data_IF_153988227532
#
_entry.id   IF_153988227532
#
_cell.length_a   1.000
_cell.length_b   1.000
_cell.length_c   1.000
_cell.angle_alpha   90.00
_cell.angle_beta   90.00
_cell.angle_gamma   90.00
#
_symmetry.space_group_name_H-M   'P 1'
#
loop_
_entity.id
_entity.type
_entity.pdbx_description
1 polymer ?
#
# COMPACT_ATOMS: atom_id res chain seq x y z
N UNK A 1 14.19 -32.56 13.25
CA UNK A 1 13.05 -33.05 13.54
C UNK A 1 13.33 -34.05 14.50
N UNK A 2 13.20 -33.93 16.34
CA UNK A 2 14.26 -34.25 17.14
C UNK A 2 12.98 -35.46 17.90
N UNK A 3 14.32 -36.21 17.82
CA UNK A 3 13.76 -37.52 18.72
C UNK A 3 12.55 -37.12 20.40
N UNK A 4 12.96 -35.82 20.90
CA UNK A 4 12.76 -35.66 22.05
C UNK A 4 11.06 -34.95 21.94
N UNK A 5 10.63 -34.68 20.94
CA UNK A 5 8.95 -34.35 20.57
C UNK A 5 8.47 -35.49 20.58
N UNK A 6 8.75 -36.97 20.18
CA UNK A 6 8.18 -37.98 20.04
C UNK A 6 7.88 -38.33 21.37
N UNK A 7 8.64 -38.58 22.44
CA UNK A 7 8.80 -39.09 23.95
C UNK A 7 7.61 -37.97 24.51
N UNK A 8 7.21 -36.91 24.56
CA UNK A 8 6.96 -36.09 25.19
C UNK A 8 4.80 -36.01 24.54
N UNK A 9 4.85 -36.43 23.33
CA UNK A 9 3.66 -36.86 22.78
C UNK A 9 3.00 -37.95 23.38
N UNK A 10 3.94 -39.24 23.47
CA UNK A 10 3.43 -40.54 23.68
C UNK A 10 3.04 -39.97 25.15
N UNK A 11 3.77 -38.90 26.03
CA UNK A 11 3.46 -39.20 27.50
C UNK A 11 2.35 -38.33 27.60
N UNK A 12 2.07 -37.67 26.75
CA UNK A 12 0.89 -36.71 26.74
C UNK A 12 -0.67 -37.64 26.61
N UNK A 13 -0.63 -38.44 25.53
CA UNK A 13 -1.79 -39.33 24.98
C UNK A 13 -1.28 -40.40 26.24
N UNK A 14 -0.74 -40.85 26.82
CA UNK A 14 -1.14 -41.92 27.97
C UNK A 14 -1.62 -41.09 29.13
N UNK A 15 -1.35 -39.60 29.49
CA UNK A 15 -2.07 -38.88 30.87
C UNK A 15 -3.08 -38.80 30.47
N UNK A 16 -3.67 -38.33 29.03
CA UNK A 16 -4.69 -37.98 28.19
C UNK A 16 -5.70 -39.63 28.41
N UNK A 17 -5.79 -40.79 28.49
CA UNK A 17 -5.97 -41.80 28.00
C UNK A 17 -6.05 -41.97 29.44
N UNK A 18 -5.36 -42.31 30.53
CA UNK A 18 -5.45 -41.96 32.13
C UNK A 18 -7.00 -40.92 32.84
N UNK A 19 -6.60 -39.98 31.89
CA UNK A 19 -7.92 -39.61 32.53
C UNK A 19 -9.22 -39.40 32.08
N UNK A 20 -9.59 -40.13 30.76
CA UNK A 20 -10.48 -40.20 29.85
C UNK A 20 -11.54 -41.75 30.62
N UNK A 21 -10.14 -42.73 31.37
CA UNK A 21 -10.67 -43.59 32.51
C UNK A 21 -11.10 -43.37 33.72
N UNK A 22 -10.63 -42.14 33.97
CA UNK A 22 -10.83 -41.93 35.38
C UNK A 22 -12.26 -41.48 35.52
N UNK A 23 -12.71 -40.87 33.88
CA UNK A 23 -13.81 -40.27 34.06
C UNK A 23 -13.65 -38.61 34.58
N UNK A 24 -12.52 -38.44 34.75
CA UNK A 24 -12.60 -36.54 34.56
C UNK A 24 -12.89 -35.47 33.72
N UNK A 25 -12.86 -36.83 32.32
CA UNK A 25 -12.65 -35.69 31.45
C UNK A 25 -13.21 -36.73 30.31
N UNK A 26 -14.66 -36.34 29.81
CA UNK A 26 -15.28 -37.32 28.15
C UNK A 26 -14.77 -36.77 27.24
N UNK A 27 -14.52 -37.39 26.17
CA UNK A 27 -14.08 -37.38 25.25
C UNK A 27 -14.76 -36.53 24.08
N UNK A 28 -15.86 -35.87 24.93
CA UNK A 28 -16.85 -34.91 23.87
C UNK A 28 -16.42 -33.60 24.41
N UNK A 29 -15.64 -33.67 25.84
CA UNK A 29 -14.97 -32.05 26.42
C UNK A 29 -13.68 -32.12 25.56
N UNK A 30 -12.82 -32.77 25.16
CA UNK A 30 -11.54 -32.89 24.61
C UNK A 30 -12.23 -32.63 22.83
N UNK A 31 -12.76 -33.40 22.07
CA UNK A 31 -13.49 -32.75 20.86
C UNK A 31 -14.15 -31.35 20.67
N UNK A 32 -14.52 -30.69 21.91
CA UNK A 32 -15.19 -29.63 21.62
C UNK A 32 -13.47 -28.43 22.13
N UNK A 33 -12.86 -28.65 22.55
CA UNK A 33 -11.38 -28.01 23.10
C UNK A 33 -10.63 -27.86 21.37
N UNK A 34 -10.48 -28.96 20.62
CA UNK A 34 -10.34 -29.10 19.67
C UNK A 34 -11.17 -28.53 18.80
N UNK A 35 -12.33 -28.19 18.75
CA UNK A 35 -13.19 -27.25 17.60
C UNK A 35 -12.98 -25.69 18.02
N UNK A 36 -12.24 -25.33 18.95
CA UNK A 36 -12.21 -23.81 18.97
C UNK A 36 -10.74 -23.39 17.95
N UNK A 37 -10.09 -24.72 17.35
CA UNK A 37 -8.79 -24.55 17.06
C UNK A 37 -8.78 -24.70 15.84
N UNK A 38 -9.94 -24.76 14.95
CA UNK A 38 -10.34 -24.75 13.92
C UNK A 38 -10.46 -23.59 13.43
N UNK A 39 -9.28 -22.86 12.42
CA UNK A 39 -9.34 -21.75 11.35
C UNK A 39 -10.86 -21.67 11.26
N UNK A 40 -11.84 -20.98 11.89
CA UNK A 40 -13.42 -20.68 11.10
C UNK A 40 -13.18 -19.93 9.76
N UNK A 41 -13.57 -20.81 9.17
CA UNK A 41 -13.26 -20.10 7.28
C UNK A 41 -14.80 -19.62 7.45
N UNK A 42 -13.94 -18.37 7.03
CA UNK A 42 -14.69 -17.23 6.75
C UNK A 42 -15.42 -16.44 8.19
N UNK A 43 -14.78 -15.94 9.26
CA UNK A 43 -15.14 -14.81 9.53
C UNK A 43 -15.47 -13.43 8.58
N UNK A 44 -16.72 -13.92 7.48
CA UNK A 44 -17.14 -13.17 6.53
C UNK A 44 -17.74 -11.78 8.10
N UNK A 45 -16.51 -10.78 7.58
CA UNK A 45 -16.51 -9.27 8.56
C UNK A 45 -18.01 -8.87 7.80
N UNK A 46 -19.29 -9.18 8.78
CA UNK A 46 -20.52 -8.81 8.58
C UNK A 46 -19.92 -7.25 8.91
N UNK A 47 -19.73 -6.74 7.23
CA UNK A 47 -19.89 -4.92 7.22
C UNK A 47 -21.30 -4.69 8.38
N UNK A 48 -20.82 -3.97 9.37
CA UNK A 48 -21.88 -3.44 10.15
C UNK A 48 -22.53 -2.40 8.64
N UNK A 49 -24.07 -2.89 8.61
CA UNK A 49 -24.73 -1.96 7.60
C UNK A 49 -24.45 0.25 7.66
N UNK A 50 -24.39 0.22 9.30
CA UNK A 50 -24.29 1.34 9.36
C UNK A 50 -23.22 2.06 8.91
N UNK A 51 -21.76 1.34 8.87
CA UNK A 51 -20.52 2.14 8.42
C UNK A 51 -20.70 2.24 6.90
N UNK A 52 -21.65 0.79 6.73
CA UNK A 52 -21.49 1.11 5.32
C UNK A 52 -21.96 2.40 4.84
N UNK A 53 -23.47 2.35 5.54
CA UNK A 53 -24.05 3.75 5.59
C UNK A 53 -22.93 5.42 5.66
N UNK A 54 -21.93 5.04 6.19
CA UNK A 54 -21.53 6.20 7.02
C UNK A 54 -20.19 6.18 5.90
N UNK A 55 -19.72 5.23 5.19
CA UNK A 55 -18.69 5.67 4.08
C UNK A 55 -19.64 5.84 2.94
N UNK A 56 -20.61 5.90 2.44
CA UNK A 56 -21.35 6.25 1.54
C UNK A 56 -21.91 7.33 1.77
N UNK A 57 -22.49 8.12 2.73
CA UNK A 57 -21.70 9.34 3.03
C UNK A 57 -21.12 10.10 2.74
N UNK A 58 -20.12 9.85 3.15
CA UNK A 58 -18.84 10.69 3.67
C UNK A 58 -18.10 10.32 1.93
N UNK A 59 -18.53 9.69 0.73
CA UNK A 59 -18.57 9.72 -0.60
C UNK A 59 -19.19 10.59 -0.79
N UNK A 60 -20.65 10.62 -0.35
CA UNK A 60 -21.42 11.45 -1.27
C UNK A 60 -21.06 13.49 -1.35
N UNK A 61 -20.95 12.87 0.56
CA UNK A 61 -20.33 14.50 0.78
C UNK A 61 -19.12 15.08 -0.18
N UNK A 62 -17.98 14.15 -0.04
CA UNK A 62 -16.96 14.63 -0.54
C UNK A 62 -17.47 14.54 -1.99
N UNK A 63 -17.67 13.95 -2.73
CA UNK A 63 -18.39 13.98 -4.34
C UNK A 63 -19.09 15.58 -4.53
N UNK A 64 -19.90 15.66 -3.90
CA UNK A 64 -21.12 17.22 -3.57
C UNK A 64 -19.92 18.25 -3.19
N UNK A 65 -18.85 17.87 -2.50
CA UNK A 65 -18.14 19.66 -2.31
C UNK A 65 -17.17 18.98 -3.44
N UNK A 66 -16.68 18.40 -4.10
CA UNK A 66 -15.89 18.26 -6.03
C UNK A 66 -17.01 19.20 -6.88
N UNK A 67 -18.46 18.92 -6.88
CA UNK A 67 -19.46 19.25 -8.09
C UNK A 67 -19.35 20.69 -7.65
N UNK A 68 -19.63 21.36 -5.70
CA UNK A 68 -19.60 22.31 -5.55
C UNK A 68 -18.79 23.26 -6.13
N UNK A 69 -17.61 23.02 -5.78
CA UNK A 69 -16.35 23.63 -6.03
C UNK A 69 -16.12 23.94 -7.54
N UNK A 70 -16.40 22.65 -8.30
CA UNK A 70 -16.09 22.74 -10.03
C UNK A 70 -17.11 23.84 -10.56
N UNK A 71 -18.78 23.46 -10.34
CA UNK A 71 -19.64 24.74 -10.58
C UNK A 71 -19.92 26.12 -10.28
N UNK A 72 -19.18 26.20 -9.40
CA UNK A 72 -19.30 28.04 -8.83
C UNK A 72 -17.71 28.35 -8.44
N UNK A 73 -16.63 27.89 -8.70
CA UNK A 73 -15.48 28.18 -8.52
C UNK A 73 -15.23 29.60 -9.39
N UNK A 74 -15.15 29.51 -10.46
CA UNK A 74 -15.19 31.08 -11.08
C UNK A 74 -16.06 32.18 -10.66
N UNK A 75 -17.37 32.03 -10.08
CA UNK A 75 -17.76 32.94 -10.06
C UNK A 75 -17.69 33.75 -8.61
N UNK A 76 -17.02 32.67 -7.40
CA UNK A 76 -16.47 32.81 -5.87
C UNK A 76 -15.47 33.73 -5.77
N UNK A 77 -15.24 34.40 -5.22
CA UNK A 77 -13.81 35.67 -4.79
C UNK A 77 -13.10 34.71 -4.02
N UNK A 78 -11.78 35.18 -3.71
CA UNK A 78 -10.98 34.46 -3.07
C UNK A 78 -11.40 33.95 -1.54
N UNK A 79 -11.74 35.02 -0.73
CA UNK A 79 -12.30 34.85 0.54
C UNK A 79 -13.09 33.87 0.60
N UNK A 80 -14.48 33.66 -0.45
CA UNK A 80 -15.14 32.66 -0.58
C UNK A 80 -14.88 31.31 -0.72
N UNK A 81 -13.72 31.15 -1.42
CA UNK A 81 -13.06 30.19 -2.23
C UNK A 81 -12.68 29.68 -0.90
N UNK A 82 -11.39 30.15 0.05
CA UNK A 82 -11.02 29.57 1.21
C UNK A 82 -11.77 29.42 2.33
N UNK A 83 -13.06 29.90 2.85
CA UNK A 83 -13.78 30.02 3.68
C UNK A 83 -14.75 28.67 3.31
N UNK A 84 -15.10 28.16 1.99
CA UNK A 84 -15.60 27.26 1.81
C UNK A 84 -14.98 26.20 1.68
N UNK A 85 -13.39 26.23 1.07
CA UNK A 85 -12.53 25.38 0.95
C UNK A 85 -11.78 24.44 2.55
N UNK A 86 -10.80 25.70 2.97
CA UNK A 86 -10.21 25.51 4.13
C UNK A 86 -11.33 25.25 5.54
N UNK A 87 -12.37 26.13 5.56
CA UNK A 87 -13.61 26.41 6.31
C UNK A 87 -14.17 24.94 6.47
N UNK A 88 -14.77 24.58 5.62
CA UNK A 88 -15.16 22.85 5.83
C UNK A 88 -13.86 21.82 6.09
N UNK A 89 -12.92 21.77 5.45
CA UNK A 89 -11.76 21.41 6.32
C UNK A 89 -11.90 21.06 7.70
N UNK A 90 -11.49 22.42 8.02
CA UNK A 90 -11.46 22.35 9.72
C UNK A 90 -12.78 22.32 10.08
N UNK A 91 -14.10 22.68 9.72
CA UNK A 91 -15.47 21.83 10.61
C UNK A 91 -15.38 20.49 10.41
N UNK A 92 -15.18 19.93 9.57
CA UNK A 92 -14.58 18.53 9.47
C UNK A 92 -13.95 17.73 10.18
N UNK A 93 -13.11 18.29 10.24
CA UNK A 93 -11.63 18.08 11.16
C UNK A 93 -12.39 17.98 12.62
N UNK A 94 -13.18 19.06 12.67
CA UNK A 94 -12.98 19.61 14.37
C UNK A 94 -14.33 18.36 14.81
N UNK A 95 -15.57 18.33 13.94
CA UNK A 95 -16.26 17.57 14.12
C UNK A 95 -15.92 15.76 14.54
N UNK A 96 -15.03 15.54 12.86
CA UNK A 96 -14.64 14.36 13.10
C UNK A 96 -13.90 13.68 14.67
N UNK A 97 -12.90 15.07 14.80
CA UNK A 97 -12.44 14.52 16.48
C UNK A 97 -13.43 14.44 17.70
N UNK A 98 -14.35 15.50 17.50
CA UNK A 98 -15.01 15.25 18.66
C UNK A 98 -16.25 13.93 18.83
N UNK A 99 -16.28 13.37 17.44
CA UNK A 99 -17.53 12.17 17.33
C UNK A 99 -15.97 11.17 17.63
N UNK A 100 -15.26 10.93 17.01
CA UNK A 100 -14.05 10.31 17.91
C UNK A 100 -13.79 9.97 18.42
N UNK A 101 -14.00 10.45 19.65
CA UNK A 101 -13.69 10.36 20.82
C UNK A 101 -14.87 9.74 21.59
N UNK A 102 -15.74 9.89 20.82
CA UNK A 102 -16.84 8.73 21.70
C UNK A 102 -17.42 7.54 20.80
N UNK A 103 -17.31 6.24 21.62
CA UNK A 103 -17.60 5.28 21.39
C UNK A 103 -18.43 4.98 20.39
N UNK A 104 -19.68 5.07 20.63
CA UNK A 104 -20.92 5.15 20.15
C UNK A 104 -20.62 5.73 18.78
N UNK A 105 -19.83 6.74 18.13
CA UNK A 105 -19.86 7.98 17.05
C UNK A 105 -18.30 7.61 16.28
N UNK A 106 -17.70 6.99 16.92
CA UNK A 106 -16.34 6.55 16.67
C UNK A 106 -16.15 6.35 14.61
N UNK A 107 -16.79 5.60 14.48
CA UNK A 107 -16.81 5.53 12.85
C UNK A 107 -17.41 6.16 11.77
N UNK A 108 -18.40 6.63 12.42
CA UNK A 108 -18.83 8.66 12.14
C UNK A 108 -17.62 9.87 12.16
N UNK A 109 -17.07 9.19 13.47
CA UNK A 109 -15.58 10.32 13.28
C UNK A 109 -14.57 10.49 12.16
N UNK A 110 -14.28 9.01 12.05
CA UNK A 110 -13.32 8.36 11.11
C UNK A 110 -13.80 9.12 9.53
N UNK A 111 -15.07 9.02 9.25
CA UNK A 111 -15.85 9.61 8.07
C UNK A 111 -15.69 11.02 8.35
N UNK A 112 -16.22 11.66 8.95
CA UNK A 112 -15.55 13.70 8.93
C UNK A 112 -14.40 13.16 8.85
N UNK A 113 -13.25 12.79 9.92
CA UNK A 113 -11.85 12.86 9.52
C UNK A 113 -11.55 12.88 8.28
N UNK A 114 -11.85 12.13 7.41
CA UNK A 114 -11.19 11.39 5.92
C UNK A 114 -11.96 12.53 5.42
N UNK A 115 -12.78 13.35 5.05
CA UNK A 115 -13.76 14.27 4.38
C UNK A 115 -12.47 15.35 4.82
N UNK A 116 -12.26 15.73 5.77
CA UNK A 116 -11.09 16.74 6.26
C UNK A 116 -9.34 16.74 5.44
N UNK A 117 -9.60 15.43 5.69
CA UNK A 117 -7.78 14.59 5.28
C UNK A 117 -8.35 15.09 3.53
N UNK A 118 -8.73 14.74 2.77
CA UNK A 118 -8.77 15.46 1.74
C UNK A 118 -9.25 16.62 1.04
N UNK A 119 -10.04 17.40 2.15
CA UNK A 119 -10.09 18.95 1.59
C UNK A 119 -9.20 19.55 1.98
N UNK A 120 -8.09 19.43 2.88
CA UNK A 120 -6.86 20.27 3.29
C UNK A 120 -6.29 21.00 2.29
N UNK A 121 -5.99 19.90 1.37
CA UNK A 121 -4.82 20.34 -0.23
C UNK A 121 -5.34 21.34 -0.29
N UNK A 122 -6.73 21.43 -0.90
CA UNK A 122 -7.46 22.51 -1.22
C UNK A 122 -7.59 23.95 -0.83
N UNK A 123 -7.59 23.28 0.56
CA UNK A 123 -7.98 24.80 1.51
C UNK A 123 -6.79 25.44 2.01
N UNK A 124 -5.99 24.77 1.89
CA UNK A 124 -4.65 24.98 2.23
C UNK A 124 -3.76 25.88 0.98
N UNK A 125 -4.03 25.39 -0.67
CA UNK A 125 -3.88 26.12 -1.84
C UNK A 125 -4.33 27.33 -1.72
N UNK A 126 -5.49 27.38 -1.58
CA UNK A 126 -6.74 28.31 -2.21
C UNK A 126 -6.14 29.33 -1.09
N UNK A 127 -5.76 29.54 0.00
CA UNK A 127 -5.12 29.99 1.22
C UNK A 127 -3.89 30.57 0.72
N UNK A 128 -2.88 30.19 0.08
CA UNK A 128 -1.56 30.54 -0.45
C UNK A 128 -2.18 31.80 -1.32
N UNK A 129 -2.85 31.46 -2.71
CA UNK A 129 -2.84 32.08 -3.64
C UNK A 129 -3.83 33.37 -3.17
N UNK A 130 -4.80 33.44 -2.08
CA UNK A 130 -5.04 34.61 -1.46
C UNK A 130 -3.87 35.75 -0.91
N UNK A 131 -2.57 35.03 -0.29
CA UNK A 131 -1.84 35.95 0.25
C UNK A 131 -0.86 35.85 -1.09
N UNK A 132 -1.26 35.49 -2.77
CA UNK A 132 -0.37 35.82 -3.54
C UNK A 132 0.99 34.82 -3.42
N UNK A 133 0.86 34.05 -2.98
CA UNK A 133 1.99 32.52 -2.97
C UNK A 133 1.23 31.92 -3.82
N UNK A 134 1.72 31.46 -5.08
CA UNK A 134 0.68 30.72 -6.23
C UNK A 134 0.71 29.07 -5.78
N UNK A 135 -0.02 28.67 -5.75
CA UNK A 135 -0.57 27.27 -5.13
C UNK A 135 0.04 26.45 -5.99
N UNK A 136 0.27 26.68 -7.30
CA UNK A 136 0.98 25.52 -8.17
C UNK A 136 2.18 25.90 -8.84
N UNK A 137 3.28 26.94 -8.00
CA UNK A 137 4.15 26.70 -8.03
C UNK A 137 5.10 26.06 -7.08
N UNK A 138 6.29 26.06 -7.38
CA UNK A 138 7.16 24.89 -6.99
C UNK A 138 7.30 25.14 -5.33
N UNK A 139 7.85 26.58 -4.86
CA UNK A 139 7.47 26.93 -3.56
C UNK A 139 6.09 26.82 -2.89
N UNK A 140 5.08 27.09 -3.69
CA UNK A 140 3.43 27.06 -2.90
C UNK A 140 3.20 25.10 -2.86
N UNK A 141 3.51 24.38 -3.76
CA UNK A 141 3.79 23.25 -3.25
C UNK A 141 4.74 22.43 -2.36
N UNK A 142 5.31 22.96 -1.80
CA UNK A 142 6.36 22.55 -1.23
C UNK A 142 6.11 23.28 0.57
N UNK A 143 5.28 24.41 0.53
CA UNK A 143 4.51 24.95 1.44
C UNK A 143 3.68 24.10 1.74
N UNK A 144 2.44 23.78 0.79
CA UNK A 144 1.57 23.09 0.71
C UNK A 144 1.69 21.51 1.44
N UNK A 145 2.90 20.88 0.92
CA UNK A 145 2.88 19.47 1.62
C UNK A 145 3.79 19.68 2.52
N UNK A 146 4.64 20.62 3.19
CA UNK A 146 4.97 21.04 4.57
C UNK A 146 4.09 21.30 5.48
N UNK A 147 3.13 21.59 5.15
CA UNK A 147 2.01 22.13 6.22
C UNK A 147 1.21 21.08 6.53
N UNK A 148 0.85 19.94 5.63
CA UNK A 148 0.02 18.59 5.17
C UNK A 148 0.32 17.69 6.09
N UNK A 149 2.01 18.04 5.71
CA UNK A 149 3.12 16.87 6.82
C UNK A 149 3.00 16.80 8.48
N UNK A 150 3.19 18.48 8.58
CA UNK A 150 2.41 18.70 9.89
C UNK A 150 1.12 18.31 10.52
N UNK A 151 0.37 19.08 9.66
CA UNK A 151 -1.53 18.57 10.11
C UNK A 151 -1.26 16.94 10.19
N UNK A 152 -1.05 16.14 9.25
CA UNK A 152 -1.16 14.52 9.65
C UNK A 152 -0.59 14.38 10.98
N UNK A 153 1.18 14.01 10.55
CA UNK A 153 1.93 13.82 11.74
C UNK A 153 1.04 14.29 13.13
N UNK A 154 1.29 15.63 13.13
CA UNK A 154 0.57 15.81 14.50
C UNK A 154 -0.73 15.07 14.80
N UNK A 155 -2.30 14.89 13.89
CA UNK A 155 -3.19 13.81 13.96
C UNK A 155 -2.62 12.64 14.37
N UNK A 156 -2.03 12.19 13.22
CA UNK A 156 -1.66 11.19 13.76
C UNK A 156 -1.00 10.76 15.19
N UNK A 157 -0.45 11.62 16.03
CA UNK A 157 -0.21 11.75 17.03
C UNK A 157 -1.22 11.67 18.13
N UNK A 158 -2.12 12.73 18.18
CA UNK A 158 -3.29 12.37 18.87
C UNK A 158 -3.64 11.98 18.71
N UNK A 159 -4.26 11.41 17.40
CA UNK A 159 -5.47 10.49 17.65
C UNK A 159 -5.30 8.84 17.45
N UNK A 160 -3.34 8.61 17.74
CA UNK A 160 -3.07 7.61 16.92
C UNK A 160 -3.70 6.18 16.33
N UNK A 161 -4.42 6.94 15.08
CA UNK A 161 -5.33 6.00 14.50
C UNK A 161 -4.56 5.71 13.23
N UNK A 162 -4.68 4.74 13.00
CA UNK A 162 -3.88 4.00 11.33
C UNK A 162 -4.50 4.98 10.29
N UNK A 163 -5.74 5.26 10.26
CA UNK A 163 -5.94 6.14 9.17
C UNK A 163 -4.96 7.56 8.91
N UNK A 164 -4.33 8.41 9.73
CA UNK A 164 -3.27 9.27 9.40
C UNK A 164 -2.38 8.62 8.71
N UNK A 165 -1.77 7.59 9.36
CA UNK A 165 0.01 6.79 8.12
C UNK A 165 0.05 6.75 6.50
N UNK A 166 -0.97 6.51 6.21
CA UNK A 166 -1.09 6.82 4.70
C UNK A 166 -0.81 8.25 4.07
N UNK A 167 -1.62 9.26 4.97
CA UNK A 167 -1.56 10.36 4.75
C UNK A 167 -0.19 10.98 4.75
N UNK A 168 0.32 10.85 5.81
CA UNK A 168 1.46 11.27 6.69
C UNK A 168 2.75 10.77 5.69
N UNK A 169 2.44 9.15 5.21
CA UNK A 169 3.52 9.16 4.25
C UNK A 169 3.36 9.61 2.78
N UNK A 170 2.21 9.63 2.27
CA UNK A 170 1.88 10.72 1.22
C UNK A 170 2.86 12.11 1.08
N UNK A 171 2.64 12.66 2.09
CA UNK A 171 2.85 14.71 2.63
C UNK A 171 4.51 14.28 2.27
N UNK A 172 5.09 13.51 3.41
CA UNK A 172 6.45 13.32 3.63
C UNK A 172 7.03 13.18 2.37
N UNK A 173 6.38 12.15 1.74
CA UNK A 173 7.11 12.10 0.20
C UNK A 173 6.44 12.93 -0.63
N UNK A 174 5.53 13.96 -0.63
CA UNK A 174 5.45 15.04 -0.91
C UNK A 174 6.42 16.17 -0.85
N UNK A 175 6.81 16.38 0.35
CA UNK A 175 8.04 16.92 1.07
C UNK A 175 9.08 16.77 0.33
N UNK A 176 9.23 15.76 0.39
CA UNK A 176 10.46 15.20 0.01
C UNK A 176 10.77 15.64 -1.66
N UNK A 177 10.06 15.45 -2.49
CA UNK A 177 9.79 15.79 -4.11
C UNK A 177 10.22 17.38 -4.18
N UNK A 178 9.03 17.57 -3.53
CA UNK A 178 9.27 19.30 -3.93
C UNK A 178 10.30 20.27 -3.19
N UNK A 179 10.30 19.56 -2.09
CA UNK A 179 11.58 20.49 -1.27
C UNK A 179 12.86 19.98 -2.67
N UNK A 180 13.49 19.10 -2.77
CA UNK A 180 14.07 18.88 -3.81
C UNK A 180 14.20 19.79 -4.59
N UNK A 181 12.94 19.51 -5.47
CA UNK A 181 12.65 20.32 -6.87
C UNK A 181 13.36 21.95 -5.86
N UNK A 182 12.72 22.71 -5.19
CA UNK A 182 13.04 24.02 -4.58
C UNK A 182 14.55 24.42 -4.52
N UNK A 183 14.67 22.93 -3.91
CA UNK A 183 16.55 23.35 -3.85
C UNK A 183 17.58 23.55 -4.94
N UNK A 184 17.10 22.71 -6.01
CA UNK A 184 18.38 22.26 -7.55
C UNK A 184 17.32 23.03 -8.23
N UNK A 185 16.48 23.62 -8.44
CA UNK A 185 15.73 24.21 -9.60
C UNK A 185 16.56 24.90 -10.34
N UNK A 186 17.41 25.87 -9.82
CA UNK A 186 18.34 26.86 -10.34
C UNK A 186 19.75 26.36 -10.58
N UNK A 187 20.10 24.89 -10.01
CA UNK A 187 21.46 23.94 -10.03
C UNK A 187 21.69 23.43 -11.42
N UNK A 188 22.98 23.28 -11.79
CA UNK A 188 23.09 22.16 -12.78
C UNK A 188 22.47 20.58 -12.31
N UNK A 189 21.23 20.77 -12.08
CA UNK A 189 20.66 19.22 -12.21
C UNK A 189 21.37 17.73 -12.31
N UNK A 190 21.77 17.16 -11.68
CA UNK A 190 22.55 16.01 -11.96
C UNK A 190 21.71 15.35 -12.96
N UNK A 191 22.52 14.40 -14.04
CA UNK A 191 21.41 13.75 -14.95
C UNK A 191 20.92 12.57 -14.31
N UNK A 192 19.63 12.25 -14.21
CA UNK A 192 19.03 11.26 -13.45
C UNK A 192 18.56 11.70 -12.18
N UNK A 193 18.62 12.89 -11.58
CA UNK A 193 17.61 13.82 -10.47
C UNK A 193 17.07 12.79 -10.10
N UNK A 194 16.01 12.87 -10.92
CA UNK A 194 14.39 12.19 -10.21
C UNK A 194 13.92 10.96 -9.97
N UNK A 195 14.81 9.87 -10.84
CA UNK A 195 15.35 8.35 -10.55
C UNK A 195 15.91 7.84 -9.73
N UNK A 196 17.18 9.19 -8.94
CA UNK A 196 17.60 8.65 -7.54
C UNK A 196 16.27 9.00 -6.42
N UNK A 197 15.88 9.61 -6.52
CA UNK A 197 15.19 10.22 -5.30
C UNK A 197 13.95 9.47 -5.35
N UNK A 198 13.73 9.06 -6.98
CA UNK A 198 12.78 7.18 -6.56
C UNK A 198 13.77 6.16 -5.72
N UNK A 199 14.90 5.96 -5.88
CA UNK A 199 15.26 5.05 -5.43
C UNK A 199 15.51 5.51 -4.17
N UNK A 200 15.44 6.70 -3.36
CA UNK A 200 15.71 6.90 -2.12
C UNK A 200 14.20 6.78 -1.45
N UNK A 201 12.96 7.32 -2.57
CA UNK A 201 11.85 7.16 -1.91
C UNK A 201 11.29 5.59 -1.49
N UNK A 202 11.76 4.63 -2.70
CA UNK A 202 11.83 3.16 -2.85
C UNK A 202 12.38 2.43 -1.45
N UNK A 203 13.82 2.78 -1.25
CA UNK A 203 14.37 2.23 -0.04
C UNK A 203 13.71 2.88 1.13
N UNK A 204 13.10 4.05 1.52
CA UNK A 204 12.13 4.59 2.66
C UNK A 204 10.94 3.96 2.78
N UNK A 205 10.05 3.71 1.84
CA UNK A 205 9.19 2.95 2.05
C UNK A 205 9.53 1.17 2.06
N UNK A 206 10.24 0.70 1.47
CA UNK A 206 10.87 -1.08 2.04
C UNK A 206 11.12 -0.84 3.66
N UNK A 207 12.05 0.56 4.16
CA UNK A 207 12.31 0.26 5.14
C UNK A 207 11.07 0.52 6.60
N UNK A 208 9.99 0.99 6.05
CA UNK A 208 8.60 1.66 6.70
C UNK A 208 8.02 0.29 6.69
N UNK A 209 8.07 -0.42 5.25
CA UNK A 209 7.39 -1.79 5.40
C UNK A 209 8.09 -2.97 6.64
N UNK A 210 9.58 -2.76 6.25
CA UNK A 210 9.84 -3.73 7.57
C UNK A 210 9.48 -3.26 8.94
N UNK A 211 9.96 -1.72 9.31
CA UNK A 211 9.22 -1.14 10.72
C UNK A 211 8.03 -1.53 11.14
N UNK A 212 7.10 -1.44 10.01
CA UNK A 212 5.43 -1.64 10.24
C UNK A 212 5.84 -3.57 10.41
N UNK A 213 6.14 -4.57 9.85
CA UNK A 213 6.47 -5.77 10.00
C UNK A 213 6.49 -6.15 11.64
N UNK A 214 7.44 -4.83 12.30
CA UNK A 214 8.11 -5.35 13.62
C UNK A 214 7.07 -5.03 14.46
N UNK A 215 6.01 -3.93 14.06
CA UNK A 215 4.54 -3.17 15.21
C UNK A 215 3.49 -3.89 14.67
N UNK A 216 3.70 -5.08 14.08
CA UNK A 216 2.20 -6.09 13.60
C UNK A 216 1.05 -4.94 12.84
N UNK A 217 1.11 -4.40 12.29
CA UNK A 217 0.16 -3.54 11.42
C UNK A 217 0.18 -4.38 9.81
N UNK A 218 -0.22 -5.17 9.57
CA UNK A 218 0.03 -6.00 8.12
C UNK A 218 -0.56 -5.34 7.42
N UNK A 219 -1.97 -4.77 7.41
CA UNK A 219 -2.20 -3.84 6.30
C UNK A 219 -0.98 -3.06 5.71
N UNK A 220 -0.79 -1.78 6.47
CA UNK A 220 0.63 -1.15 6.07
C UNK A 220 2.18 -1.71 5.87
N UNK A 221 2.39 -3.01 5.85
CA UNK A 221 3.38 -3.77 5.41
C UNK A 221 2.90 -4.30 4.07
N UNK A 222 2.04 -4.82 3.80
CA UNK A 222 1.72 -5.09 2.33
C UNK A 222 1.49 -3.53 1.13
N UNK A 223 1.24 -2.69 1.54
CA UNK A 223 1.29 -1.31 0.98
C UNK A 223 2.54 -0.60 0.70
N UNK A 224 3.41 -0.50 2.07
CA UNK A 224 4.93 0.09 2.04
C UNK A 224 5.68 -0.62 0.93
N UNK A 225 5.67 -2.44 1.08
CA UNK A 225 6.39 -3.19 0.22
C UNK A 225 5.69 -2.97 -1.09
N UNK A 226 4.49 -2.81 -1.33
CA UNK A 226 4.06 -2.72 -2.67
C UNK A 226 4.28 -1.47 -3.45
N UNK A 227 4.44 -0.60 -2.56
CA UNK A 227 4.87 1.39 -3.34
C UNK A 227 6.46 0.93 -3.03
N UNK A 228 7.30 0.73 -2.43
CA UNK A 228 8.82 0.79 -1.89
C UNK A 228 9.39 -0.01 -3.39
N UNK A 229 9.11 -1.59 -3.62
CA UNK A 229 9.73 -2.46 -4.67
C UNK A 229 8.89 -1.34 -5.74
N UNK A 230 8.10 -1.21 -6.09
CA UNK A 230 7.75 -0.17 -7.36
C UNK A 230 8.24 1.15 -7.78
N UNK A 231 8.96 2.02 -6.85
CA UNK A 231 9.28 3.08 -6.93
C UNK A 231 11.04 2.64 -6.66
N UNK A 232 11.37 1.59 -6.34
CA UNK A 232 13.01 1.23 -6.24
C UNK A 232 13.03 0.41 -7.41
N UNK A 233 12.41 -0.64 -8.19
CA UNK A 233 12.78 -1.21 -9.44
C UNK A 233 12.43 -0.20 -10.36
N UNK A 234 11.03 0.82 -10.61
CA UNK A 234 10.78 1.56 -11.41
C UNK A 234 12.04 2.51 -11.75
N UNK A 235 12.68 3.42 -10.66
CA UNK A 235 13.40 4.20 -10.73
C UNK A 235 15.02 3.55 -11.28
N UNK A 236 15.49 2.00 -10.97
CA UNK A 236 15.98 1.35 -11.44
C UNK A 236 16.22 0.99 -13.04
N UNK A 237 15.12 0.49 -13.94
CA UNK A 237 14.63 0.31 -14.90
C UNK A 237 15.21 1.49 -15.85
N UNK A 238 14.55 2.41 -15.37
CA UNK A 238 14.47 4.15 -16.10
C UNK A 238 15.85 4.22 -15.95
N UNK A 239 16.95 4.23 -15.07
CA UNK A 239 17.95 4.30 -14.99
C UNK A 239 19.25 3.61 -16.09
N UNK A 240 18.56 2.42 -15.78
CA UNK A 240 19.28 1.77 -16.88
C UNK A 240 19.42 2.76 -18.51
N UNK A 241 17.97 3.22 -18.52
CA UNK A 241 17.77 3.78 -19.91
C UNK A 241 17.68 3.06 -21.49
N UNK A 242 17.26 3.72 -22.25
CA UNK A 242 17.26 2.53 -24.06
C UNK A 242 17.79 3.43 -24.95
N UNK A 243 18.67 2.09 -25.83
CA UNK A 243 19.48 2.67 -27.12
C UNK A 243 19.21 3.91 -27.60
N UNK A 244 19.96 4.85 -27.85
CA UNK A 244 21.54 4.31 -27.79
C UNK A 244 22.04 4.79 -26.35
N UNK A 245 21.13 5.55 -25.10
CA UNK A 245 21.58 5.88 -24.29
C UNK A 245 21.25 5.14 -23.02
N UNK A 246 22.07 3.72 -23.19
CA UNK A 246 22.22 2.98 -21.76
C UNK A 246 23.29 3.26 -20.60
N UNK A 247 22.87 3.09 -20.13
CA UNK A 247 23.70 3.46 -18.38
C UNK A 247 24.34 1.73 -18.04
N UNK A 248 25.88 1.29 -18.50
CA UNK A 248 26.43 0.38 -18.24
C UNK A 248 26.28 -0.30 -16.81
N UNK A 249 26.10 0.95 -16.23
CA UNK A 249 26.51 0.01 -14.44
C UNK A 249 24.90 -0.85 -14.19
N UNK A 250 23.95 0.38 -14.18
CA UNK A 250 22.18 0.20 -14.08
C UNK A 250 22.16 -1.14 -15.07
N UNK A 251 22.72 -1.40 -16.71
CA UNK A 251 22.12 -2.80 -17.33
C UNK A 251 22.68 -3.66 -16.99
N UNK A 252 24.21 -3.71 -15.92
CA UNK A 252 23.99 -4.66 -15.28
C UNK A 252 24.18 -4.99 -14.05
N UNK A 253 23.86 -3.71 -13.22
CA UNK A 253 23.21 -4.02 -11.54
C UNK A 253 21.81 -4.31 -11.97
N UNK A 254 20.80 -3.93 -12.84
CA UNK A 254 19.49 -4.68 -12.35
C UNK A 254 19.23 -6.17 -12.72
N UNK A 255 19.56 -6.55 -13.01
CA UNK A 255 19.05 -8.21 -13.29
C UNK A 255 19.68 -8.83 -11.64
N UNK A 256 20.80 -8.62 -11.19
CA UNK A 256 20.71 -8.91 -9.83
C UNK A 256 19.65 -8.19 -9.08
N UNK A 257 19.42 -6.99 -8.84
CA UNK A 257 18.05 -6.40 -8.15
C UNK A 257 17.05 -7.13 -8.56
N UNK A 258 16.76 -7.61 -9.28
CA UNK A 258 15.57 -8.47 -9.57
C UNK A 258 15.67 -9.57 -8.91
N UNK A 259 17.09 -10.50 -8.62
CA UNK A 259 17.39 -12.00 -8.18
C UNK A 259 17.15 -11.50 -6.63
N UNK A 260 17.71 -10.59 -6.08
CA UNK A 260 17.58 -9.68 -4.80
C UNK A 260 15.93 -9.66 -4.36
N UNK A 261 15.34 -9.28 -5.21
CA UNK A 261 14.09 -8.88 -4.66
C UNK A 261 13.31 -10.27 -4.59
N UNK A 262 13.10 -10.98 -5.14
CA UNK A 262 12.88 -12.87 -5.23
C UNK A 262 13.47 -13.62 -4.02
N UNK A 263 14.82 -13.26 -4.04
CA UNK A 263 15.19 -13.76 -2.46
C UNK A 263 14.35 -12.73 -1.48
N UNK A 264 14.14 -11.38 -1.28
CA UNK A 264 13.84 -10.69 -0.21
C UNK A 264 12.61 -11.23 0.00
N UNK A 265 11.81 -11.73 -1.05
CA UNK A 265 10.25 -11.83 -1.06
C UNK A 265 10.03 -13.41 -0.36
N UNK A 266 10.97 -14.02 -0.35
CA UNK A 266 11.27 -15.32 0.60
C UNK A 266 11.58 -15.11 2.23
N UNK A 267 12.11 -14.68 2.08
CA UNK A 267 12.58 -14.14 4.02
C UNK A 267 11.49 -13.13 4.21
N UNK A 268 11.17 -12.10 3.62
CA UNK A 268 9.85 -11.46 3.79
C UNK A 268 8.38 -12.63 3.93
N UNK A 269 8.32 -13.16 2.97
CA UNK A 269 7.32 -14.27 3.39
C UNK A 269 6.18 -12.98 2.34
N UNK A 270 6.73 -12.22 1.81
CA UNK A 270 5.44 -11.55 1.08
C UNK A 270 4.51 -11.69 0.19
N UNK A 271 4.14 -11.71 -0.51
CA UNK A 271 3.00 -12.17 -1.98
C UNK A 271 3.45 -10.31 -2.83
N UNK A 272 3.52 -9.70 -2.06
CA UNK A 272 3.28 -8.55 -2.66
C UNK A 272 5.12 -7.51 -3.46
N UNK A 273 6.10 -8.13 -2.69
CA UNK A 273 7.13 -8.35 -3.19
C UNK A 273 7.42 -8.99 -4.57
N UNK A 274 6.91 -10.15 -4.40
CA UNK A 274 6.83 -11.60 -4.92
C UNK A 274 5.96 -11.12 -6.64
N UNK A 275 5.22 -10.26 -6.69
CA UNK A 275 4.24 -9.79 -7.88
C UNK A 275 4.61 -8.35 -8.47
N UNK A 276 5.45 -7.90 -7.07
CA UNK A 276 6.30 -6.39 -8.15
C UNK A 276 7.30 -7.06 -8.56
N UNK A 277 8.33 -7.48 -8.11
CA UNK A 277 9.61 -8.79 -8.88
C UNK A 277 9.33 -9.03 -9.88
N UNK A 278 8.06 -10.08 -10.22
CA UNK A 278 7.61 -10.76 -11.37
C UNK A 278 7.04 -9.91 -12.33
N UNK A 279 6.56 -8.81 -12.02
CA UNK A 279 5.71 -7.61 -13.05
C UNK A 279 7.46 -7.02 -13.51
N UNK A 280 7.89 -6.28 -12.68
CA UNK A 280 9.50 -5.95 -13.62
C UNK A 280 10.07 -6.70 -14.08
N UNK A 281 10.42 -8.31 -13.60
CA UNK A 281 11.46 -9.79 -14.35
C UNK A 281 10.35 -9.08 -15.37
N UNK A 282 9.11 -9.24 -16.18
CA UNK A 282 8.59 -9.39 -17.60
C UNK A 282 8.78 -7.85 -18.23
N UNK A 283 8.78 -6.96 -17.43
CA UNK A 283 8.86 -5.48 -17.88
C UNK A 283 9.91 -5.83 -18.64
N UNK A 284 11.14 -6.22 -17.81
CA UNK A 284 13.06 -6.09 -18.32
C UNK A 284 13.15 -7.06 -19.71
N UNK A 285 12.57 -8.37 -20.00
CA UNK A 285 12.52 -9.02 -20.71
C UNK A 285 11.69 -8.38 -21.84
N UNK A 286 10.96 -7.99 -21.89
CA UNK A 286 10.18 -6.94 -23.22
C UNK A 286 11.23 -5.78 -23.25
N UNK A 287 11.55 -5.21 -22.44
CA UNK A 287 12.66 -3.97 -22.68
C UNK A 287 13.45 -4.44 -23.85
N UNK A 288 14.27 -5.59 -23.09
CA UNK A 288 15.64 -6.36 -23.78
C UNK A 288 15.00 -6.77 -25.50
N UNK A 289 13.61 -7.11 -25.32
CA UNK A 289 14.02 -8.01 -26.54
C UNK A 289 12.94 -6.68 -27.47
N UNK A 290 12.39 -6.00 -27.21
CA UNK A 290 12.14 -4.69 -28.26
C UNK A 290 13.78 -4.01 -28.55
N UNK A 291 14.38 -4.16 -27.75
CA UNK A 291 15.93 -3.47 -27.96
C UNK A 291 16.32 -4.33 -28.90
N UNK A 292 16.55 -5.37 -28.92
CA UNK A 292 17.83 -6.46 -29.61
C UNK A 292 16.56 -6.84 -31.00
N UNK A 293 15.69 -7.07 -30.74
CA UNK A 293 14.81 -8.12 -31.61
C UNK A 293 13.75 -7.03 -32.86
N UNK A 294 13.59 -5.64 -32.36
CA UNK A 294 12.26 -5.31 -32.61
C UNK A 294 12.27 -5.27 -34.07
N UNK A 295 13.71 -5.01 -35.17
CA UNK A 295 13.54 -5.12 -36.52
C UNK A 295 13.00 -6.60 -37.02
N UNK A 296 12.90 -7.43 -36.55
CA UNK A 296 12.29 -9.20 -36.71
C UNK A 296 10.84 -9.46 -36.38
N UNK A 297 9.89 -9.78 -37.50
CA UNK A 297 8.86 -9.88 -37.81
C UNK A 297 8.64 -11.19 -36.70
N UNK A 298 9.47 -11.68 -36.08
CA UNK A 298 9.25 -12.94 -35.09
C UNK A 298 9.20 -12.25 -33.64
N UNK A 299 9.49 -10.61 -33.71
CA UNK A 299 9.37 -10.24 -32.22
C UNK A 299 7.23 -10.44 -31.70
N UNK A 300 6.55 -10.29 -32.77
CA UNK A 300 5.39 -10.25 -31.81
C UNK A 300 4.89 -11.38 -32.37
N UNK A 301 5.42 -12.41 -32.75
CA UNK A 301 5.10 -13.70 -32.79
C UNK A 301 5.15 -14.04 -31.31
N UNK A 302 6.04 -14.03 -30.86
CA UNK A 302 6.97 -14.95 -29.96
C UNK A 302 6.16 -14.47 -28.79
N UNK A 303 6.04 -12.97 -28.84
CA UNK A 303 5.45 -12.34 -27.89
C UNK A 303 4.04 -13.17 -27.47
N UNK A 304 2.87 -13.55 -28.48
CA UNK A 304 2.24 -14.18 -28.69
C UNK A 304 1.99 -15.40 -27.82
N UNK A 305 3.02 -16.12 -28.72
CA UNK A 305 3.25 -17.42 -28.22
C UNK A 305 4.00 -17.67 -26.61
N UNK A 306 4.69 -17.09 -26.50
CA UNK A 306 5.08 -16.60 -24.54
C UNK A 306 3.49 -16.55 -24.02
N UNK A 307 2.74 -15.57 -24.55
CA UNK A 307 1.32 -15.35 -23.55
C UNK A 307 0.77 -16.81 -23.94
N UNK A 308 0.60 -17.03 -24.62
CA UNK A 308 -0.38 -18.16 -24.81
C UNK A 308 0.27 -19.50 -24.34
N UNK A 309 1.23 -19.96 -23.94
CA UNK A 309 1.96 -20.30 -23.30
C UNK A 309 2.16 -20.12 -21.71
N UNK A 310 2.29 -19.56 -21.07
CA UNK A 310 2.27 -18.48 -19.80
C UNK A 310 0.84 -18.69 -19.46
N UNK A 311 -0.38 -18.58 -20.22
CA UNK A 311 -1.62 -18.66 -19.93
C UNK A 311 -2.03 -20.50 -19.94
N UNK A 312 -1.86 -21.26 -20.84
CA UNK A 312 -1.83 -22.97 -20.84
C UNK A 312 -1.25 -23.49 -19.22
N UNK A 313 0.03 -22.73 -19.15
CA UNK A 313 0.87 -23.60 -17.85
C UNK A 313 0.38 -22.74 -16.34
N UNK A 314 -0.19 -21.68 -16.71
CA UNK A 314 -1.01 -21.44 -15.22
C UNK A 314 -2.38 -21.93 -14.91
N UNK A 315 -3.39 -21.95 -16.28
CA UNK A 315 -4.45 -22.98 -16.10
C UNK A 315 -4.51 -24.41 -15.87
N UNK A 316 -3.36 -24.92 -16.62
CA UNK A 316 -2.56 -26.25 -15.99
C UNK A 316 -2.52 -26.65 -14.49
N UNK A 317 -1.67 -25.68 -14.04
CA UNK A 317 -1.07 -25.50 -12.39
C UNK A 317 -2.54 -25.34 -11.86
N UNK A 318 -3.32 -24.65 -12.05
CA UNK A 318 -4.48 -24.46 -11.18
C UNK A 318 -5.57 -25.87 -11.23
N UNK A 319 -5.18 -26.60 -12.91
CA UNK A 319 -6.35 -27.79 -12.84
C UNK A 319 -6.27 -29.19 -12.18
N UNK A 320 -4.31 -28.90 -11.89
CA UNK A 320 -3.59 -29.69 -11.07
C UNK A 320 -4.27 -29.95 -9.45
N UNK A 321 -3.79 -28.22 -9.35
CA UNK A 321 -4.04 -27.94 -7.92
C UNK A 321 -5.44 -28.53 -6.98
N UNK A 322 -6.32 -28.38 -8.63
CA UNK A 322 -8.02 -28.38 -8.17
C UNK A 322 -8.49 -29.97 -7.87
N UNK A 323 -7.42 -31.16 -8.36
CA UNK A 323 -7.31 -32.40 -8.40
C UNK A 323 -6.71 -32.85 -6.92
N UNK A 324 -5.46 -32.33 -6.60
CA UNK A 324 -4.20 -32.44 -5.63
C UNK A 324 -5.31 -32.40 -4.00
N UNK A 325 -6.71 -30.77 -4.61
CA UNK A 325 -7.12 -30.80 -3.32
C UNK A 325 -8.48 -31.70 -2.72
N UNK A 326 -8.57 -31.88 -4.19
CA UNK A 326 -10.03 -33.15 -4.23
C UNK A 326 -9.63 -34.56 -3.80
N UNK A 327 -8.05 -35.17 -3.86
CA UNK A 327 -8.05 -36.28 -3.61
C UNK A 327 -7.79 -36.72 -1.87
N UNK A 328 -8.08 -35.38 -1.47
CA UNK A 328 -7.33 -34.65 0.51
C UNK A 328 -8.60 -34.98 0.97
N UNK A 329 -9.83 -34.87 0.20
CA UNK A 329 -11.34 -34.25 1.12
C UNK A 329 -11.53 -35.68 0.81
N UNK A 330 -11.73 -36.88 0.19
CA UNK A 330 -12.55 -38.10 0.11
C UNK A 330 -11.74 -39.26 1.30
N UNK A 331 -12.09 -39.46 2.42
CA UNK A 331 -11.41 -40.24 3.66
C UNK A 331 -11.46 -41.41 2.77
#
# INVERSE_FOLDING_TARGET
>A
MNGTDNNRTDQILSELSALIESGQINKKQILDLFKDEQPTEAEQSKVNLQTLFYVLGAFIVIVGIVVLIYQFWADMDQITKVLLTLGSAISAYSIGYYLHNQEKTKELGLAFLTISLVTYPIGIGTTLDLVGVSAMEMGGLTIISAILFIIYFASYFAFKTWLFLPFVVAAGSSVFITFTNLLFENALTPKHFNEYRGLVLGITYIALGYYFSLVRKPSMVSIMYFLGFILFLGASIILTGFKPNINIIWQFAYPFLLVLTFYISVLAKSKEILIVGTIFTFAEILKLTSEYFSRTLGWPIALIIAGLVIMGVGYFSFEVNKRLIKHQSQP
#
